data_IF_452441844214
#
_entry.id   IF_452441844214
#
_cell.length_a   1.000
_cell.length_b   1.000
_cell.length_c   1.000
_cell.angle_alpha   90.00
_cell.angle_beta   90.00
_cell.angle_gamma   90.00
#
_symmetry.space_group_name_H-M   'P 1'
#
loop_
_entity.id
_entity.type
_entity.pdbx_description
1 polymer ?
#
# COMPACT_ATOMS: atom_id res chain seq x y z
N UNK A 1 3.02 -6.20 -48.29
CA UNK A 1 3.60 -7.28 -47.05
C UNK A 1 3.15 -5.63 -46.05
N UNK A 2 2.31 -5.58 -45.28
CA UNK A 2 1.83 -4.59 -44.48
C UNK A 2 3.08 -4.67 -43.19
N UNK A 3 3.88 -4.36 -43.31
CA UNK A 3 5.03 -3.50 -41.52
C UNK A 3 3.93 -3.32 -40.90
N UNK A 4 3.51 -3.91 -39.70
CA UNK A 4 3.18 -3.82 -38.24
C UNK A 4 3.97 -2.89 -37.80
N UNK A 5 4.11 -1.43 -38.25
CA UNK A 5 5.09 -0.50 -36.72
C UNK A 5 4.54 -0.63 -35.37
N UNK A 6 4.78 -1.51 -34.72
CA UNK A 6 4.07 -1.73 -33.64
C UNK A 6 5.76 -1.42 -32.99
N UNK A 7 5.48 -0.42 -32.00
CA UNK A 7 7.35 -0.48 -31.42
C UNK A 7 7.27 -0.48 -29.99
N UNK A 8 7.17 -1.41 -29.10
CA UNK A 8 6.75 -1.33 -28.22
C UNK A 8 8.38 -0.97 -27.74
N UNK A 9 7.94 0.04 -26.87
CA UNK A 9 8.51 1.25 -25.72
C UNK A 9 8.96 0.24 -24.19
N UNK A 10 10.03 -0.18 -23.91
CA UNK A 10 10.34 -0.64 -22.74
C UNK A 10 9.29 0.20 -21.62
N UNK A 11 8.58 -0.74 -21.05
CA UNK A 11 8.04 0.19 -19.52
C UNK A 11 8.82 1.04 -18.77
N UNK A 12 8.52 1.64 -18.59
CA UNK A 12 9.11 2.99 -17.53
C UNK A 12 9.47 2.09 -15.98
N UNK A 13 8.13 1.60 -15.41
CA UNK A 13 8.24 0.66 -14.52
C UNK A 13 8.87 -0.60 -14.40
N UNK A 14 9.27 -0.73 -13.34
CA UNK A 14 10.46 -2.12 -12.48
C UNK A 14 9.46 -3.30 -13.29
N UNK A 15 7.80 -3.52 -12.73
CA UNK A 15 6.68 -4.36 -13.12
C UNK A 15 5.02 -3.89 -13.30
N UNK A 16 4.24 -4.29 -14.08
CA UNK A 16 3.31 -3.77 -13.65
C UNK A 16 2.27 -5.51 -13.83
N UNK A 17 0.68 -4.90 -13.21
CA UNK A 17 -0.34 -5.78 -13.11
C UNK A 17 -0.87 -5.74 -14.25
N UNK A 18 -1.95 -6.26 -14.70
CA UNK A 18 -3.09 -6.00 -15.91
C UNK A 18 -3.83 -7.34 -15.96
N UNK A 19 -5.28 -7.25 -15.26
CA UNK A 19 -6.15 -8.41 -15.54
C UNK A 19 -5.46 -9.68 -15.01
N UNK A 20 -5.07 -9.41 -13.42
CA UNK A 20 -4.46 -9.80 -12.42
C UNK A 20 -3.64 -10.97 -12.97
N UNK A 21 -3.06 -10.16 -14.13
CA UNK A 21 -1.19 -10.87 -14.42
C UNK A 21 -0.41 -9.97 -13.62
N UNK A 22 0.66 -10.60 -13.18
CA UNK A 22 1.74 -9.56 -12.55
C UNK A 22 2.79 -10.22 -13.68
N UNK A 23 4.29 -8.75 -13.94
CA UNK A 23 5.15 -9.04 -14.26
C UNK A 23 5.91 -8.06 -14.26
N UNK A 24 7.32 -8.64 -13.94
CA UNK A 24 8.45 -7.47 -14.06
C UNK A 24 9.76 -7.86 -14.51
N UNK A 25 9.90 -6.63 -14.54
CA UNK A 25 11.41 -6.97 -15.35
C UNK A 25 12.76 -7.59 -14.84
N UNK A 26 13.58 -8.46 -15.33
CA UNK A 26 14.54 -9.18 -14.75
C UNK A 26 15.66 -8.31 -14.37
N UNK A 27 15.96 -8.02 -13.16
CA UNK A 27 17.26 -7.42 -12.23
C UNK A 27 18.37 -8.59 -11.82
N UNK A 28 19.82 -8.70 -12.53
CA UNK A 28 20.74 -9.07 -12.29
C UNK A 28 21.16 -9.20 -10.82
N UNK A 29 21.02 -7.91 -10.29
CA UNK A 29 21.13 -7.65 -8.77
C UNK A 29 20.50 -8.04 -8.05
N UNK A 30 19.09 -8.46 -8.08
CA UNK A 30 18.28 -9.22 -7.34
C UNK A 30 17.87 -10.48 -7.53
N UNK A 31 18.64 -11.37 -9.10
CA UNK A 31 18.52 -12.19 -9.42
C UNK A 31 17.02 -13.27 -8.83
N UNK A 32 16.93 -14.37 -8.07
CA UNK A 32 15.48 -14.73 -8.56
C UNK A 32 14.65 -14.20 -7.23
N UNK A 33 15.38 -13.63 -6.13
CA UNK A 33 14.66 -12.59 -5.32
C UNK A 33 14.35 -11.45 -5.92
N UNK A 34 13.25 -11.55 -6.13
CA UNK A 34 12.46 -10.12 -7.07
C UNK A 34 10.78 -9.91 -6.48
N UNK A 35 11.84 -8.47 -5.55
CA UNK A 35 11.01 -7.85 -4.48
C UNK A 35 9.82 -7.22 -5.35
N UNK A 36 9.79 -6.69 -6.80
CA UNK A 36 9.34 -6.00 -7.85
C UNK A 36 8.27 -6.75 -8.17
N UNK A 37 8.78 -8.15 -8.01
CA UNK A 37 7.72 -8.78 -8.56
C UNK A 37 6.60 -9.54 -7.93
N UNK A 38 7.12 -9.74 -6.46
CA UNK A 38 6.22 -9.97 -5.50
C UNK A 38 5.35 -9.11 -5.03
N UNK A 39 5.93 -7.62 -5.25
CA UNK A 39 4.81 -6.37 -4.74
C UNK A 39 3.57 -6.56 -5.94
N UNK A 40 3.79 -7.01 -7.60
CA UNK A 40 2.94 -6.73 -8.41
C UNK A 40 1.77 -8.23 -8.17
N UNK A 41 2.66 -9.22 -7.80
CA UNK A 41 1.75 -10.65 -7.51
C UNK A 41 0.70 -10.24 -6.15
N UNK A 42 1.36 -9.38 -5.48
CA UNK A 42 0.30 -8.71 -4.40
C UNK A 42 -1.13 -8.34 -5.13
N UNK A 43 -1.23 -7.60 -6.12
CA UNK A 43 -2.06 -6.67 -6.32
C UNK A 43 -2.93 -7.57 -7.28
N UNK A 44 -1.93 -8.80 -8.00
CA UNK A 44 -3.18 -9.64 -8.45
C UNK A 44 -3.48 -10.47 -8.07
N UNK A 45 -3.19 -11.00 -6.56
CA UNK A 45 -3.99 -11.46 -5.47
C UNK A 45 -5.52 -10.88 -5.15
N UNK A 46 -5.20 -9.24 -4.89
CA UNK A 46 -6.06 -8.35 -4.50
C UNK A 46 -7.23 -8.52 -5.61
N UNK A 47 -7.13 -7.77 -6.77
CA UNK A 47 -7.75 -7.77 -7.68
C UNK A 47 -8.42 -9.51 -7.94
N UNK A 48 -7.67 -10.48 -8.19
CA UNK A 48 -8.47 -11.88 -8.24
C UNK A 48 -9.46 -11.90 -6.92
N UNK A 49 -8.50 -12.35 -5.76
CA UNK A 49 -9.12 -12.89 -4.52
C UNK A 49 -10.33 -11.70 -3.79
N UNK A 50 -10.13 -10.33 -3.74
CA UNK A 50 -10.86 -9.53 -3.30
C UNK A 50 -11.92 -8.60 -4.26
N UNK A 51 -11.82 -8.66 -5.10
CA UNK A 51 -12.33 -8.02 -6.57
C UNK A 51 -12.18 -6.67 -6.37
N UNK A 52 -10.60 -6.15 -6.28
CA UNK A 52 -10.36 -4.82 -6.13
C UNK A 52 -9.69 -4.89 -6.71
N UNK A 53 -10.09 -3.41 -7.97
CA UNK A 53 -9.62 -3.20 -9.07
C UNK A 53 -8.56 -2.71 -9.27
N UNK A 54 -7.01 -3.13 -9.69
CA UNK A 54 -6.05 -2.71 -10.17
C UNK A 54 -6.33 -1.03 -10.66
N UNK A 55 -5.97 0.20 -10.15
CA UNK A 55 -5.30 1.42 -10.83
C UNK A 55 -6.94 2.00 -10.77
N UNK A 56 -8.11 1.72 -10.17
CA UNK A 56 -9.15 2.38 -9.56
C UNK A 56 -9.01 2.97 -8.48
N UNK A 57 -9.39 4.48 -8.55
CA UNK A 57 -8.64 5.21 -6.94
C UNK A 57 -8.97 4.67 -5.74
N UNK A 58 -10.04 4.38 -5.29
CA UNK A 58 -10.41 3.90 -4.02
C UNK A 58 -10.12 3.27 -3.84
N UNK A 59 -9.37 1.89 -4.87
CA UNK A 59 -8.91 0.54 -4.26
C UNK A 59 -6.80 1.30 -3.70
N UNK A 60 -6.68 2.13 -4.57
CA UNK A 60 -5.12 2.04 -5.01
C UNK A 60 -4.68 1.96 -3.51
N UNK A 61 -4.80 2.79 -2.68
CA UNK A 61 -3.95 2.73 -1.21
C UNK A 61 -3.96 1.63 -0.49
N UNK A 62 -5.34 0.47 -0.56
CA UNK A 62 -5.04 -0.92 0.00
C UNK A 62 -4.44 -1.68 -0.76
N UNK A 63 -4.30 -1.63 -2.37
CA UNK A 63 -3.42 -2.14 -3.18
C UNK A 63 -1.49 -1.85 -2.95
N UNK A 64 -1.57 -0.44 -3.03
CA UNK A 64 0.02 -0.20 -2.64
C UNK A 64 0.48 -0.38 -1.25
N UNK A 65 -0.59 -0.56 -0.29
CA UNK A 65 -0.09 -0.25 1.11
C UNK A 65 -0.17 -2.54 1.36
N UNK A 66 -0.90 -2.98 0.98
CA UNK A 66 -0.35 -4.29 1.03
C UNK A 66 0.97 -4.70 0.37
N UNK A 67 1.14 -4.67 -1.08
CA UNK A 67 2.30 -5.01 -1.70
C UNK A 67 3.26 -4.62 -1.24
N UNK A 68 2.75 -3.12 -0.50
CA UNK A 68 4.56 -2.66 -0.03
C UNK A 68 4.38 -3.32 1.55
N UNK A 69 3.58 -3.43 2.42
CA UNK A 69 3.51 -4.48 3.34
C UNK A 69 4.57 -6.08 2.99
N UNK A 70 3.77 -6.52 2.40
CA UNK A 70 4.34 -8.02 2.22
C UNK A 70 5.85 -7.99 1.72
N UNK A 71 6.20 -7.01 0.51
CA UNK A 71 7.02 -6.74 0.25
C UNK A 71 8.35 -6.06 1.20
N UNK A 72 8.38 -5.12 2.26
CA UNK A 72 9.68 -4.57 3.23
C UNK A 72 9.38 -6.19 4.19
N UNK A 73 7.98 -6.62 4.98
CA UNK A 73 8.09 -7.81 5.43
C UNK A 73 9.17 -8.88 4.76
N UNK A 74 9.11 -9.01 3.48
CA UNK A 74 10.18 -10.08 2.95
C UNK A 74 11.79 -9.62 2.15
N UNK A 75 11.59 -8.36 2.11
CA UNK A 75 12.98 -7.64 1.57
C UNK A 75 12.75 -6.34 2.52
N UNK A 76 12.91 -6.32 3.74
CA UNK A 76 13.26 -4.98 4.93
C UNK A 76 13.61 -3.90 4.07
N UNK A 77 15.15 -3.97 3.57
CA UNK A 77 15.47 -2.62 2.54
C UNK A 77 15.22 -2.29 1.26
N UNK A 78 13.66 -2.59 1.39
CA UNK A 78 12.58 -2.03 -0.12
C UNK A 78 12.44 -0.32 0.19
N UNK A 79 11.99 -0.49 1.42
CA UNK A 79 11.70 1.05 2.47
C UNK A 79 12.15 1.47 3.38
N UNK A 80 12.68 2.61 3.52
CA UNK A 80 13.60 2.93 4.45
C UNK A 80 12.66 3.40 5.79
N UNK A 81 13.36 3.09 6.77
CA UNK A 81 12.58 2.87 7.97
C UNK A 81 12.03 4.62 8.28
N UNK A 82 13.01 5.40 7.67
CA UNK A 82 13.37 7.02 8.12
C UNK A 82 12.52 7.67 7.54
N UNK A 83 12.04 6.94 6.10
CA UNK A 83 10.92 7.94 5.73
C UNK A 83 9.31 8.19 6.43
N UNK A 84 9.38 6.40 7.13
CA UNK A 84 8.46 6.25 7.62
C UNK A 84 8.69 7.10 9.31
N UNK A 85 9.78 7.33 10.30
CA UNK A 85 10.31 8.13 11.11
C UNK A 85 9.76 9.71 10.90
N UNK A 86 10.49 9.76 9.60
CA UNK A 86 10.24 11.39 9.05
C UNK A 86 8.21 11.64 9.05
N UNK A 87 8.06 11.16 8.25
CA UNK A 87 6.83 11.24 8.02
C UNK A 87 5.65 11.47 9.35
N UNK A 88 5.96 10.62 10.02
CA UNK A 88 4.65 10.47 11.61
C UNK A 88 5.39 11.69 12.43
N UNK A 89 7.02 12.24 12.34
CA UNK A 89 7.30 13.23 12.82
C UNK A 89 6.98 14.87 12.64
N UNK A 90 6.26 14.54 11.15
CA UNK A 90 5.99 15.98 10.14
C UNK A 90 4.68 16.14 10.42
N UNK A 91 3.86 15.09 10.68
CA UNK A 91 2.25 14.76 10.52
C UNK A 91 1.84 15.01 9.52
N UNK A 92 0.06 15.26 9.17
CA UNK A 92 -0.37 15.55 8.15
C UNK A 92 -0.53 16.59 7.76
N UNK A 93 -0.74 16.99 6.43
CA UNK A 93 -1.32 17.89 5.32
C UNK A 93 -0.57 19.23 5.76
N UNK A 94 0.85 19.11 5.48
CA UNK A 94 1.24 20.30 6.26
C UNK A 94 2.33 20.32 5.14
N UNK A 95 2.99 21.68 4.45
CA UNK A 95 3.70 21.82 3.67
C UNK A 95 4.74 21.06 3.51
N UNK A 96 5.57 20.63 4.58
CA UNK A 96 7.20 19.83 4.92
C UNK A 96 6.21 18.41 5.38
N UNK A 97 5.55 17.60 4.49
CA UNK A 97 4.81 16.79 5.18
C UNK A 97 4.62 15.99 3.80
N UNK A 98 5.04 14.75 3.72
CA UNK A 98 5.37 13.19 3.13
C UNK A 98 3.79 12.61 3.14
N UNK A 99 3.01 12.94 4.32
CA UNK A 99 1.49 12.47 4.94
C UNK A 99 0.39 13.32 3.98
N UNK A 100 -0.71 12.74 3.15
CA UNK A 100 -1.80 13.52 2.81
C UNK A 100 -2.79 12.87 3.96
N UNK A 101 -3.80 13.88 4.16
CA UNK A 101 -4.78 13.38 5.14
C UNK A 101 -5.33 12.20 4.63
N UNK A 102 -5.77 11.16 5.80
CA UNK A 102 -6.68 9.82 5.25
C UNK A 102 -8.01 9.66 4.63
N UNK A 103 -8.65 10.88 4.78
CA UNK A 103 -9.67 10.82 3.70
C UNK A 103 -9.24 11.62 2.08
N UNK A 104 -8.47 11.68 1.78
CA UNK A 104 -7.42 12.06 0.50
C UNK A 104 -7.08 10.74 0.08
N UNK A 105 -6.24 10.31 0.88
CA UNK A 105 -5.49 8.40 0.49
C UNK A 105 -6.82 7.72 0.14
N UNK A 106 -7.54 7.55 1.05
CA UNK A 106 -9.02 7.02 0.67
C UNK A 106 -9.85 6.83 -0.92
N UNK A 107 -9.31 8.00 -1.31
CA UNK A 107 -10.22 8.66 -2.26
C UNK A 107 -9.44 8.83 -3.55
N UNK A 108 -7.78 9.22 -3.82
CA UNK A 108 -7.30 9.64 -4.29
C UNK A 108 -6.27 8.53 -5.01
N UNK A 109 -6.23 8.78 -6.08
CA UNK A 109 -5.34 7.45 -7.10
C UNK A 109 -3.91 7.75 -5.93
N UNK A 110 -3.09 6.22 -5.43
CA UNK A 110 -2.04 6.91 -4.46
C UNK A 110 -0.67 6.93 -5.08
N UNK A 111 -0.36 7.85 -5.43
CA UNK A 111 1.50 8.12 -5.62
C UNK A 111 2.34 7.23 -5.17
N UNK A 112 3.42 7.41 -5.96
CA UNK A 112 4.46 6.74 -5.14
C UNK A 112 5.41 7.64 -4.53
N UNK A 113 5.21 8.77 -3.92
CA UNK A 113 5.62 9.12 -2.53
C UNK A 113 4.52 8.96 -1.52
N UNK A 114 3.27 8.30 -1.83
CA UNK A 114 2.62 8.09 -0.66
C UNK A 114 2.56 6.32 -0.34
N UNK A 115 3.51 5.53 -1.08
CA UNK A 115 3.24 4.29 -0.66
C UNK A 115 3.93 3.96 0.42
N UNK A 116 4.90 4.77 1.12
CA UNK A 116 5.40 4.67 2.96
C UNK A 116 3.57 4.88 3.75
N UNK A 117 3.38 5.83 3.53
CA UNK A 117 2.01 6.08 3.99
C UNK A 117 0.84 5.35 3.95
N UNK A 118 1.04 4.70 2.86
CA UNK A 118 -0.46 3.51 2.38
C UNK A 118 -0.38 1.79 3.36
N UNK A 119 1.66 1.73 2.77
CA UNK A 119 2.15 0.86 3.65
C UNK A 119 1.63 0.95 4.95
N UNK A 120 1.80 2.20 6.20
CA UNK A 120 1.64 2.38 7.27
C UNK A 120 0.13 2.41 7.82
N UNK A 121 -0.50 2.53 6.70
CA UNK A 121 -1.79 2.31 7.32
C UNK A 121 -2.16 1.21 6.79
N UNK A 122 -2.04 0.36 6.57
CA UNK A 122 -2.44 -1.43 6.36
C UNK A 122 -1.37 -1.62 7.76
N UNK A 123 -0.46 -1.43 7.53
CA UNK A 123 -0.04 -1.83 8.65
C UNK A 123 -0.56 -1.58 10.59
N UNK A 124 -1.21 -0.30 10.39
CA UNK A 124 -2.12 -0.24 11.59
C UNK A 124 -3.27 -0.90 11.17
N UNK A 125 -4.12 -1.09 10.33
CA UNK A 125 -5.06 -1.81 10.45
C UNK A 125 -4.90 -3.23 10.78
N UNK A 126 -3.81 -3.89 10.31
CA UNK A 126 -3.10 -5.41 10.56
C UNK A 126 -3.30 -5.27 12.10
N UNK A 127 -2.62 -4.38 12.48
CA UNK A 127 -2.22 -4.77 14.02
C UNK A 127 -3.04 -4.38 14.89
N UNK A 128 -4.14 -3.18 14.89
CA UNK A 128 -4.97 -2.97 15.36
C UNK A 128 -6.12 -3.15 15.79
N UNK A 129 -6.72 -2.91 13.73
CA UNK A 129 -7.75 -2.98 13.73
C UNK A 129 -8.36 -3.76 12.67
N UNK A 130 -7.89 -5.48 12.89
CA UNK A 130 -8.15 -6.37 11.70
C UNK A 130 -9.70 -6.65 11.11
N UNK A 131 -10.59 -6.18 12.27
CA UNK A 131 -11.91 -6.31 11.68
C UNK A 131 -12.51 -5.33 10.94
N UNK A 132 -12.08 -3.69 11.28
CA UNK A 132 -12.29 -3.22 9.92
C UNK A 132 -11.30 -3.04 8.70
N UNK A 133 -10.18 -3.23 9.02
CA UNK A 133 -9.42 -4.00 7.63
C UNK A 133 -10.23 -4.52 6.51
N UNK A 134 -10.79 -5.72 7.55
CA UNK A 134 -11.43 -6.76 6.72
C UNK A 134 -12.74 -6.53 5.87
N UNK A 135 -13.37 -5.74 6.66
CA UNK A 135 -14.99 -4.64 6.23
C UNK A 135 -14.56 -3.76 5.72
N UNK A 136 -13.90 -3.01 5.37
CA UNK A 136 -13.14 -1.95 4.46
C UNK A 136 -13.06 -2.47 2.79
N UNK A 137 -11.78 -3.93 3.53
CA UNK A 137 -11.91 -4.33 1.56
C UNK A 137 -13.07 -5.26 1.06
N UNK A 138 -13.97 -5.76 2.04
CA UNK A 138 -15.55 -6.15 1.47
C UNK A 138 -16.32 -5.15 0.99
N UNK A 139 -16.28 -3.72 2.01
CA UNK A 139 -17.22 -2.81 0.82
C UNK A 139 -16.61 -2.29 -0.13
N UNK A 140 -15.38 -2.39 -0.44
CA UNK A 140 -14.50 -1.61 -1.79
C UNK A 140 -14.73 -2.53 -2.83
N UNK A 141 -14.84 -4.01 -2.52
CA UNK A 141 -15.46 -5.05 -3.53
C UNK A 141 -17.00 -4.79 -3.71
N UNK A 142 -17.84 -4.54 -3.38
CA UNK A 142 -19.28 -4.11 -3.16
C UNK A 142 -19.58 -2.36 -3.85
N UNK A 143 -18.27 -1.85 -3.84
CA UNK A 143 -18.50 -0.46 -4.49
C UNK A 143 -19.03 0.78 -3.58
N UNK A 144 -19.25 0.30 -2.56
CA UNK A 144 -19.01 1.41 -1.01
C UNK A 144 -17.60 2.24 -0.53
N UNK A 145 -18.19 3.09 0.31
CA UNK A 145 -16.46 4.00 0.32
C UNK A 145 -16.02 3.40 1.80
N UNK A 146 -15.01 3.91 2.00
CA UNK A 146 -14.42 3.50 3.22
C UNK A 146 -15.18 4.45 4.56
N UNK A 147 -15.58 5.60 3.80
CA UNK A 147 -16.19 6.63 4.71
C UNK A 147 -17.19 5.73 5.49
N UNK A 148 -18.41 5.08 4.90
CA UNK A 148 -19.05 4.32 4.91
C UNK A 148 -18.96 3.16 5.92
N UNK A 149 -17.91 2.89 5.65
CA UNK A 149 -17.52 1.48 6.67
C UNK A 149 -17.12 2.36 7.69
N UNK A 150 -16.22 3.52 8.16
CA UNK A 150 -15.95 3.92 9.21
C UNK A 150 -17.22 4.33 10.25
N UNK A 151 -18.25 5.15 9.42
CA UNK A 151 -19.62 5.29 10.13
C UNK A 151 -19.96 4.21 11.00
N UNK A 152 -20.17 3.03 9.85
CA UNK A 152 -20.69 1.90 10.83
C UNK A 152 -20.24 1.10 11.88
N UNK A 153 -19.02 1.25 12.21
CA UNK A 153 -17.53 1.50 13.39
C UNK A 153 -17.43 1.94 14.64
N UNK A 154 -18.80 3.71 13.84
CA UNK A 154 -18.79 4.25 14.72
C UNK A 154 -17.80 5.08 14.93
N UNK A 155 -16.68 5.70 13.72
CA UNK A 155 -15.42 6.34 14.06
C UNK A 155 -15.65 7.37 12.77
N UNK A 156 -14.90 7.47 12.08
CA UNK A 156 -14.30 8.84 11.10
C UNK A 156 -13.05 8.65 10.94
N UNK A 157 -12.94 9.32 9.90
CA UNK A 157 -11.77 8.89 8.87
C UNK A 157 -10.39 9.91 9.38
N UNK A 158 -10.94 11.40 10.53
CA UNK A 158 -10.37 12.07 11.25
C UNK A 158 -9.71 11.43 12.87
N UNK A 159 -11.03 10.65 13.02
CA UNK A 159 -10.63 9.82 14.77
C UNK A 159 -9.63 8.95 14.14
N UNK A 160 -9.51 8.07 12.94
CA UNK A 160 -8.91 6.90 12.07
C UNK A 160 -7.68 7.61 12.45
N UNK A 161 -7.24 8.88 11.33
CA UNK A 161 -5.84 9.16 10.98
C UNK A 161 -5.27 9.79 12.53
N UNK A 162 -5.84 10.30 13.32
CA UNK A 162 -5.27 10.43 14.78
C UNK A 162 -4.97 8.98 15.44
N UNK A 163 -5.43 8.57 16.04
CA UNK A 163 -5.19 7.18 15.98
C UNK A 163 -4.02 6.05 15.60
N UNK A 164 -4.06 6.57 14.18
CA UNK A 164 -2.79 6.03 13.21
C UNK A 164 -1.90 6.50 13.54
N UNK A 165 -1.28 8.13 13.15
CA UNK A 165 -0.66 9.03 13.66
C UNK A 165 -0.21 8.50 15.52
N UNK A 166 -1.08 8.66 16.36
CA UNK A 166 -0.51 8.30 17.53
C UNK A 166 0.06 7.01 18.04
N UNK A 167 -0.17 5.92 17.08
CA UNK A 167 0.62 4.54 17.05
C UNK A 167 1.77 4.59 16.60
N UNK A 168 1.80 5.09 14.65
CA UNK A 168 2.84 5.58 14.28
C UNK A 168 3.97 6.19 14.63
N UNK A 169 4.12 6.92 15.52
CA UNK A 169 4.74 7.97 16.65
C UNK A 169 5.39 7.05 17.21
N UNK A 170 5.12 6.50 17.90
CA UNK A 170 5.00 5.63 19.29
C UNK A 170 6.24 4.11 18.36
N UNK A 171 5.69 3.59 17.47
CA UNK A 171 6.30 2.70 16.36
C UNK A 171 7.51 3.08 15.54
N UNK A 172 7.15 3.84 14.41
CA UNK A 172 8.34 4.23 13.96
C UNK A 172 9.44 5.19 14.48
N UNK A 173 10.78 4.76 14.66
CA UNK A 173 11.76 5.77 15.24
C UNK A 173 12.84 5.49 14.09
N UNK A 174 13.95 6.22 14.43
CA UNK A 174 15.07 6.35 13.40
C UNK A 174 15.78 4.94 13.42
N UNK A 175 15.78 4.49 14.90
CA UNK A 175 16.87 3.51 15.24
C UNK A 175 16.52 2.17 14.91
N UNK A 176 14.77 2.09 14.27
CA UNK A 176 14.17 0.51 14.02
C UNK A 176 14.84 -0.12 12.75
N UNK A 177 15.01 -1.37 13.23
CA UNK A 177 15.90 -2.37 12.33
C UNK A 177 14.62 -2.97 11.43
N UNK A 178 13.77 -2.94 11.64
CA UNK A 178 12.29 -3.20 10.97
C UNK A 178 10.96 -2.95 10.41
N UNK A 179 10.99 -2.28 9.61
CA UNK A 179 9.88 -1.85 9.02
C UNK A 179 8.11 -2.46 9.69
N UNK A 180 8.33 -3.34 9.10
CA UNK A 180 6.95 -4.71 9.36
C UNK A 180 7.59 -5.89 9.65
N UNK A 181 6.68 -6.75 10.41
CA UNK A 181 6.51 -7.79 10.31
C UNK A 181 5.65 -8.51 9.79
N UNK A 182 6.01 -10.17 8.72
CA UNK A 182 4.52 -10.91 8.52
C UNK A 182 3.71 -11.37 9.96
N UNK A 183 2.26 -11.80 10.28
CA UNK A 183 1.82 -12.06 11.16
C UNK A 183 2.44 -13.69 11.45
N UNK A 184 2.44 -13.92 12.61
CA UNK A 184 3.18 -15.35 13.33
C UNK A 184 1.74 -16.44 12.34
N UNK A 185 0.69 -16.22 12.02
CA UNK A 185 -0.15 -16.81 11.39
C UNK A 185 0.34 -17.21 9.80
N UNK A 186 1.09 -16.27 9.34
CA UNK A 186 1.31 -16.14 8.16
C UNK A 186 2.68 -16.73 7.73
N UNK A 187 3.43 -17.42 8.43
CA UNK A 187 4.90 -17.59 8.48
C UNK A 187 4.41 -19.21 8.48
#
# INVERSE_FOLDING_TARGET
MKLWRAQIVPPRSGGYTVQDISTSSWNPRYGVKRPVYLHETVHGLLSRDLRLLTGHAPHTWLHEGFASYVQVALYPDSISADVLARGFKTGVGRPESEFVPLEELFRSRVQLDQYPQALSVVTYLIEKEPGLLRDVAAALSDGRTVADVLEQHGTTPQRLQDAWLEWGRSRYRPDMKRVVALPDEWK
#
